data_IF_437601722405
#
_entry.id   IF_437601722405
#
_cell.length_a   1.000
_cell.length_b   1.000
_cell.length_c   1.000
_cell.angle_alpha   90.00
_cell.angle_beta   90.00
_cell.angle_gamma   90.00
#
_symmetry.space_group_name_H-M   'P 1'
#
loop_
_entity.id
_entity.type
_entity.pdbx_description
1 polymer ?
#
# COMPACT_ATOMS: atom_id res chain seq x y z
N UNK A 1 -17.83 -1.40 -5.92
CA UNK A 1 -17.05 -1.86 -5.95
C UNK A 1 -15.78 -2.22 -4.79
N UNK A 2 -14.95 -1.05 -4.68
CA UNK A 2 -13.63 -1.00 -3.93
C UNK A 2 -14.27 -1.46 -2.46
N UNK A 3 -15.17 -0.74 -2.32
CA UNK A 3 -15.75 -0.01 -0.63
C UNK A 3 -16.23 -2.19 -0.38
N UNK A 4 -16.33 -2.96 -0.52
CA UNK A 4 -17.28 -4.58 -0.63
C UNK A 4 -15.66 -5.18 -0.72
N UNK A 5 -14.62 -4.80 -1.61
CA UNK A 5 -13.30 -5.73 -1.58
C UNK A 5 -12.57 -5.28 -0.29
N UNK A 6 -12.79 -3.77 0.25
CA UNK A 6 -11.81 -3.51 1.41
C UNK A 6 -12.77 -3.59 2.88
N UNK A 7 -13.65 -3.95 2.61
CA UNK A 7 -14.80 -4.52 3.86
C UNK A 7 -15.38 -3.17 4.79
N UNK A 8 -15.58 -1.99 3.89
CA UNK A 8 -15.88 -0.34 4.62
C UNK A 8 -16.89 0.12 4.18
N UNK A 9 -16.95 1.38 4.64
CA UNK A 9 -18.46 1.70 4.20
C UNK A 9 -18.08 2.68 2.53
N UNK A 10 -19.19 2.36 2.04
CA UNK A 10 -19.37 3.36 0.70
C UNK A 10 -18.66 4.25 1.29
N UNK A 11 -17.92 5.14 -0.10
CA UNK A 11 -17.73 6.41 0.01
C UNK A 11 -16.28 6.83 1.10
N UNK A 12 -15.86 5.89 1.78
CA UNK A 12 -14.52 5.28 2.63
C UNK A 12 -13.28 5.85 1.66
N UNK A 13 -12.52 6.61 2.29
CA UNK A 13 -11.21 7.31 1.63
C UNK A 13 -10.41 5.50 1.88
N UNK A 14 -9.50 5.44 0.36
CA UNK A 14 -8.63 3.92 0.10
C UNK A 14 -7.49 4.43 -0.02
N UNK A 15 -6.80 4.24 0.06
CA UNK A 15 -5.14 3.84 -0.49
C UNK A 15 -4.80 2.78 -1.31
N UNK A 16 -4.87 2.97 -2.60
CA UNK A 16 -4.68 1.51 -3.25
C UNK A 16 -3.40 1.65 -3.89
N UNK A 17 -2.31 0.41 -3.01
CA UNK A 17 -1.28 0.69 -3.15
C UNK A 17 -0.71 -0.57 -3.97
N UNK A 18 0.10 -0.30 -4.95
CA UNK A 18 0.54 -1.80 -5.65
C UNK A 18 1.89 -1.72 -6.08
N UNK A 19 3.01 -2.11 -6.03
CA UNK A 19 4.22 -2.46 -6.75
C UNK A 19 5.07 -3.72 -6.47
N UNK A 20 6.07 -4.12 -7.13
CA UNK A 20 6.99 -5.56 -7.81
C UNK A 20 6.77 -5.98 -5.97
N UNK A 21 7.34 -7.52 -6.12
CA UNK A 21 6.98 -8.37 -5.06
C UNK A 21 7.47 -7.46 -4.01
N UNK A 22 9.00 -7.44 -3.47
CA UNK A 22 9.44 -7.25 -2.55
C UNK A 22 8.89 -5.44 -1.99
N UNK A 23 9.51 -4.70 -3.05
CA UNK A 23 9.01 -3.16 -2.95
C UNK A 23 7.36 -3.23 -2.20
N UNK A 24 6.67 -3.82 -2.98
CA UNK A 24 5.30 -3.82 -2.19
C UNK A 24 5.09 -3.97 -0.88
N UNK A 25 5.85 -5.07 -0.74
CA UNK A 25 5.67 -5.87 1.19
C UNK A 25 6.58 -4.32 2.01
N UNK A 26 7.85 -4.52 1.49
CA UNK A 26 8.78 -3.52 2.19
C UNK A 26 8.05 -1.93 2.47
N UNK A 27 6.97 -1.39 1.09
CA UNK A 27 6.06 -0.17 1.45
C UNK A 27 5.02 -0.07 1.74
N UNK A 28 4.17 -1.54 1.93
CA UNK A 28 3.14 -1.65 2.86
C UNK A 28 3.38 -1.19 4.17
N UNK A 29 4.49 -2.21 4.50
CA UNK A 29 4.91 -1.59 5.79
C UNK A 29 5.35 -0.31 6.33
N UNK A 30 6.04 0.18 5.37
CA UNK A 30 6.46 1.67 5.39
C UNK A 30 5.05 2.82 5.50
N UNK A 31 4.41 2.62 5.02
CA UNK A 31 2.75 3.01 4.61
C UNK A 31 2.34 3.14 5.63
N UNK A 32 1.67 1.89 6.56
CA UNK A 32 1.46 1.70 7.49
C UNK A 32 1.55 2.11 9.05
N UNK A 33 2.82 2.58 8.79
CA UNK A 33 3.70 3.00 10.40
C UNK A 33 3.38 4.74 9.83
N UNK A 34 3.47 5.36 8.48
CA UNK A 34 3.52 6.71 8.55
C UNK A 34 2.34 7.12 9.00
N UNK A 35 1.15 6.78 8.50
CA UNK A 35 -0.25 7.24 8.39
C UNK A 35 -1.52 6.00 9.82
N UNK A 36 -2.44 7.14 10.30
CA UNK A 36 -3.62 6.45 10.74
C UNK A 36 -4.32 5.61 9.81
N UNK A 37 -3.92 4.17 9.47
CA UNK A 37 -4.55 3.81 8.12
C UNK A 37 -4.87 2.04 9.04
N UNK A 38 -5.34 1.45 8.41
CA UNK A 38 -6.35 0.31 8.62
C UNK A 38 -5.90 -0.65 7.20
N UNK A 39 -5.12 -1.73 7.08
CA UNK A 39 -5.10 -2.54 6.27
C UNK A 39 -6.42 -3.51 6.14
N UNK A 40 -7.13 -2.86 5.33
CA UNK A 40 -8.22 -3.91 4.53
C UNK A 40 -8.82 -5.10 3.89
N UNK A 41 -6.90 -5.43 2.98
CA UNK A 41 -7.02 -6.40 1.86
C UNK A 41 -5.34 -6.22 1.76
N UNK A 42 -4.67 -7.36 2.29
CA UNK A 42 -3.43 -7.57 1.40
C UNK A 42 -3.60 -8.48 0.04
N UNK A 43 -2.81 -7.70 -1.03
CA UNK A 43 -2.35 -8.44 -2.34
C UNK A 43 -1.16 -9.35 -1.81
N UNK A 44 -1.11 -10.30 -1.20
CA UNK A 44 0.29 -10.98 -1.18
C UNK A 44 0.96 -11.23 -2.36
N UNK A 45 2.00 -11.15 -2.76
CA UNK A 45 2.43 -11.61 -4.25
C UNK A 45 2.68 -13.09 -4.01
N UNK A 46 2.39 -13.88 -5.14
CA UNK A 46 2.41 -13.10 -6.79
C UNK A 46 0.31 -12.97 -7.60
N UNK A 47 0.08 -11.87 -7.29
CA UNK A 47 -0.59 -11.75 -8.04
C UNK A 47 -0.67 -12.03 -9.38
N UNK A 48 -1.21 -11.99 -10.48
CA UNK A 48 -1.76 -12.88 -11.63
C UNK A 48 -0.96 -11.86 -12.74
N UNK A 49 -0.41 -10.89 -12.22
CA UNK A 49 0.54 -9.92 -13.12
C UNK A 49 1.99 -9.74 -12.34
N UNK A 50 1.94 -10.65 -11.53
CA UNK A 50 3.46 -10.33 -10.85
C UNK A 50 3.72 -9.45 -9.66
N UNK A 51 2.51 -8.86 -9.02
CA UNK A 51 2.76 -7.62 -7.92
C UNK A 51 1.90 -8.10 -6.70
N UNK A 52 2.59 -7.36 -5.76
CA UNK A 52 1.80 -7.50 -4.76
C UNK A 52 1.52 -5.77 -3.92
N UNK A 53 1.05 -5.51 -2.80
CA UNK A 53 0.60 -4.74 -2.24
C UNK A 53 -0.74 -4.96 -1.50
N UNK A 54 -1.80 -3.80 -1.72
CA UNK A 54 -3.10 -3.81 -0.57
C UNK A 54 -3.88 -2.56 -1.13
N UNK A 55 -5.02 -2.39 -0.44
CA UNK A 55 -6.07 -1.57 0.05
C UNK A 55 -5.27 -1.18 1.40
N UNK A 56 -5.52 0.00 1.89
CA UNK A 56 -5.70 0.77 3.15
C UNK A 56 -6.82 1.56 3.36
N UNK A 57 -7.50 1.62 4.34
CA UNK A 57 -8.13 2.56 4.84
C UNK A 57 -8.21 3.34 5.54
N UNK A 58 -8.32 4.78 5.98
CA UNK A 58 -8.50 5.96 6.66
C UNK A 58 -9.38 6.93 6.47
N UNK A 59 -8.71 8.11 7.24
CA UNK A 59 -9.42 9.27 6.65
C UNK A 59 -8.69 10.00 5.05
N UNK A 60 -9.25 10.90 4.61
CA UNK A 60 -8.48 10.62 3.01
C UNK A 60 -7.32 11.72 3.41
N UNK A 61 -7.21 12.24 4.25
CA UNK A 61 -5.67 12.58 4.25
C UNK A 61 -4.45 11.75 5.11
N UNK A 62 -4.88 10.68 5.71
CA UNK A 62 -3.73 9.52 5.99
C UNK A 62 -3.54 8.88 5.05
N UNK A 63 -4.41 8.43 4.26
CA UNK A 63 -4.66 7.58 2.78
C UNK A 63 -3.65 8.43 2.09
N UNK A 64 -3.37 9.79 2.30
CA UNK A 64 -2.89 10.36 1.13
C UNK A 64 -0.92 10.27 1.46
N UNK A 65 -1.10 10.43 3.12
CA UNK A 65 0.17 10.28 3.66
C UNK A 65 0.74 8.75 3.62
N UNK A 66 -0.28 8.08 3.08
CA UNK A 66 0.28 6.43 3.29
C UNK A 66 0.63 6.40 1.98
N UNK A 67 -0.21 7.06 1.00
CA UNK A 67 0.40 6.59 -0.40
C UNK A 67 1.89 7.29 -0.67
N UNK A 68 2.27 8.64 -0.13
CA UNK A 68 3.42 9.48 0.08
C UNK A 68 4.77 8.44 0.55
N UNK A 69 4.14 7.85 1.69
CA UNK A 69 5.62 7.07 2.29
C UNK A 69 5.69 5.66 1.43
N UNK A 70 4.30 5.21 0.94
CA UNK A 70 4.54 4.16 0.26
C UNK A 70 5.44 4.29 -1.03
N UNK A 71 5.17 5.44 -1.74
CA UNK A 71 5.66 6.03 -3.03
C UNK A 71 7.66 6.11 -3.15
N UNK A 72 7.62 6.67 -1.57
CA UNK A 72 9.22 7.37 -1.28
C UNK A 72 9.98 5.70 -0.98
N UNK A 73 9.21 4.81 -0.20
CA UNK A 73 9.46 3.42 0.09
C UNK A 73 10.09 2.77 -1.17
N UNK A 74 9.02 2.36 -2.13
CA UNK A 74 9.12 2.01 -3.61
C UNK A 74 10.15 2.47 -4.35
N UNK A 75 10.52 4.22 -4.59
CA UNK A 75 11.84 4.37 -5.33
C UNK A 75 12.91 4.42 -4.54
N UNK A 76 13.15 4.61 -3.07
CA UNK A 76 14.16 3.84 -2.21
C UNK A 76 14.86 2.53 -2.94
N UNK A 77 13.79 1.50 -2.76
CA UNK A 77 14.29 0.16 -3.54
C UNK A 77 14.91 0.08 -4.83
N UNK A 78 13.83 0.88 -5.24
CA UNK A 78 14.39 1.37 -7.07
C UNK A 78 15.80 1.84 -7.29
N UNK A 79 15.86 2.64 -6.06
CA UNK A 79 17.54 3.58 -6.54
C UNK A 79 18.68 2.48 -5.70
N UNK A 80 18.00 1.39 -4.91
CA UNK A 80 19.28 0.80 -4.47
C UNK A 80 18.66 -0.79 -3.61
N UNK A 81 18.76 -1.31 -5.01
CA UNK A 81 17.39 -2.24 -4.34
C UNK A 81 18.17 -4.04 -3.91
N UNK A 82 20.01 -3.50 -3.59
CA UNK A 82 20.87 -4.44 -2.88
C UNK A 82 21.74 -2.84 -2.19
N UNK A 83 21.21 -3.78 -0.55
CA UNK A 83 22.51 -3.11 0.63
C UNK A 83 23.63 -3.75 0.75
N UNK A 84 24.66 -3.01 0.19
CA UNK A 84 26.09 -3.02 0.40
C UNK A 84 26.81 -3.30 1.62
#
# INVERSE_FOLDING_TARGET
FLAKEAGVRLGSALAYLIAPPLEGMYAMDAALKAADVMLCKLYAPPSETNFGGGLLAGTQSACDAACMAFADAVAEIAASPVER
#
